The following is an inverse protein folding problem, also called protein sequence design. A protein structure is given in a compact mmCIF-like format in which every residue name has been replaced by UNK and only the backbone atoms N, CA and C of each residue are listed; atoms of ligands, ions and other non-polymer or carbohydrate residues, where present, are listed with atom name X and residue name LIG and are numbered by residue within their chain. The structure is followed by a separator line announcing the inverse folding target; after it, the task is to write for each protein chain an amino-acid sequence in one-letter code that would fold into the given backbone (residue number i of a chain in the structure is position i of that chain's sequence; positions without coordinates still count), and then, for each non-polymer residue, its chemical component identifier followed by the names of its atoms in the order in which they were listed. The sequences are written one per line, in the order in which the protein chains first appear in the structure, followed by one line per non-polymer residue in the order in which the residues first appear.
data_IF_270459905934
#
_entry.id   IF_270459905934
#
_cell.length_a   1.000
_cell.length_b   1.000
_cell.length_c   1.000
_cell.angle_alpha   90.00
_cell.angle_beta   90.00
_cell.angle_gamma   90.00
#
_symmetry.space_group_name_H-M   'P 1'
#
loop_
_entity.id
_entity.type
_entity.pdbx_description
1 polymer ?
#
# COMPACT_ATOMS: atom_id res chain seq x y z
N UNK A 1 38.51 -25.13 68.69
CA UNK A 1 37.61 -24.19 68.29
C UNK A 1 37.50 -23.99 66.75
N UNK A 2 36.29 -24.13 66.41
CA UNK A 2 36.24 -23.90 64.60
C UNK A 2 35.37 -23.12 64.19
N UNK A 3 36.03 -22.19 63.99
CA UNK A 3 35.10 -20.98 62.82
C UNK A 3 34.40 -21.19 61.75
N UNK A 4 33.01 -21.19 61.83
CA UNK A 4 32.34 -21.35 60.74
C UNK A 4 32.55 -20.05 59.48
N UNK A 5 32.90 -20.39 58.39
CA UNK A 5 33.14 -19.07 57.55
C UNK A 5 31.47 -19.04 56.57
N UNK A 6 30.86 -17.55 56.78
CA UNK A 6 29.37 -17.31 56.62
C UNK A 6 29.55 -17.66 55.10
N UNK A 7 28.68 -18.02 54.61
CA UNK A 7 27.92 -17.47 52.98
C UNK A 7 27.52 -16.91 53.01
N UNK A 8 28.50 -15.89 51.84
CA UNK A 8 27.80 -14.64 51.63
C UNK A 8 26.60 -14.88 50.66
N UNK A 9 25.52 -14.10 50.55
CA UNK A 9 23.92 -14.57 49.99
C UNK A 9 24.56 -13.91 48.67
N UNK A 10 24.44 -14.55 47.23
CA UNK A 10 24.28 -14.18 46.03
C UNK A 10 23.34 -13.28 45.74
N UNK A 11 23.49 -11.91 45.99
CA UNK A 11 22.14 -11.34 45.33
C UNK A 11 21.36 -11.84 44.20
N UNK A 12 20.21 -11.62 44.49
CA UNK A 12 19.07 -12.22 43.28
C UNK A 12 19.69 -11.43 41.96
N UNK A 13 19.59 -11.77 40.93
CA UNK A 13 20.30 -11.80 39.17
C UNK A 13 19.36 -10.42 39.29
N UNK A 14 19.31 -9.23 39.28
CA UNK A 14 19.07 -8.12 38.73
C UNK A 14 17.51 -8.39 37.76
N UNK A 15 16.37 -7.85 38.48
CA UNK A 15 15.50 -8.46 37.19
C UNK A 15 15.51 -6.84 36.16
N UNK A 16 16.34 -7.86 35.07
CA UNK A 16 16.19 -6.84 33.73
C UNK A 16 14.69 -5.93 33.58
N UNK A 17 14.59 -4.73 33.79
CA UNK A 17 13.17 -3.76 33.92
C UNK A 17 12.74 -4.77 32.59
N UNK A 18 11.54 -5.27 32.45
CA UNK A 18 10.88 -5.66 31.17
C UNK A 18 11.17 -4.40 30.12
N UNK A 19 11.54 -4.58 29.15
CA UNK A 19 12.00 -3.36 27.94
C UNK A 19 10.57 -2.68 27.89
N UNK A 20 10.11 -1.49 28.10
CA UNK A 20 9.11 -1.05 27.49
C UNK A 20 8.38 -1.19 26.70
N UNK A 21 7.53 -2.00 26.86
CA UNK A 21 7.00 -2.78 25.42
C UNK A 21 6.28 -1.11 24.76
N UNK A 22 6.17 -1.20 23.40
CA UNK A 22 5.19 -0.21 22.79
C UNK A 22 4.11 -0.37 22.98
N UNK A 23 3.03 0.79 23.65
CA UNK A 23 1.92 0.78 23.84
C UNK A 23 0.92 0.16 22.99
N UNK A 24 1.03 0.25 21.46
CA UNK A 24 0.47 -0.60 20.24
C UNK A 24 0.94 -2.22 20.03
N UNK A 25 2.11 -2.66 20.43
CA UNK A 25 2.42 -4.24 20.52
C UNK A 25 2.13 -4.70 21.99
N UNK A 26 2.01 -4.04 23.13
CA UNK A 26 1.44 -4.55 24.47
C UNK A 26 0.23 -5.15 24.48
N UNK A 27 -0.47 -4.59 23.65
CA UNK A 27 -1.85 -5.33 23.30
C UNK A 27 -2.03 -6.84 22.45
N UNK A 28 -2.81 -7.78 22.42
CA UNK A 28 -2.16 -8.90 21.98
C UNK A 28 -3.47 -8.72 20.66
N UNK A 29 -3.56 -10.24 20.17
CA UNK A 29 -5.01 -10.17 19.35
C UNK A 29 -5.64 -11.15 19.71
N UNK A 30 -6.91 -10.58 19.89
CA UNK A 30 -8.40 -11.17 20.36
C UNK A 30 -8.51 -12.65 19.88
N UNK A 31 -8.18 -13.33 19.19
CA UNK A 31 -8.38 -14.35 18.41
C UNK A 31 -7.25 -15.22 19.21
N UNK A 32 -5.85 -14.72 19.93
CA UNK A 32 -5.20 -15.35 20.96
C UNK A 32 -5.34 -15.51 22.16
N UNK A 33 -6.62 -14.77 22.30
CA UNK A 33 -6.97 -14.70 24.09
C UNK A 33 -6.63 -13.85 24.89
N UNK A 34 -6.18 -12.78 23.79
CA UNK A 34 -6.15 -10.91 24.55
C UNK A 34 -7.69 -10.25 24.52
N UNK A 35 -8.46 -10.33 25.87
CA UNK A 35 -9.90 -9.83 25.50
C UNK A 35 -9.80 -8.22 26.57
N UNK A 36 -8.80 -7.29 26.27
CA UNK A 36 -8.56 -6.18 26.57
C UNK A 36 -9.16 -5.20 25.53
N UNK A 37 -9.43 -5.53 23.95
CA UNK A 37 -9.82 -4.98 22.99
C UNK A 37 -11.71 -5.39 23.01
N UNK A 38 -11.87 -6.01 23.76
CA UNK A 38 -13.56 -6.20 23.61
C UNK A 38 -14.23 -4.93 24.60
N UNK A 39 -13.46 -4.14 25.14
CA UNK A 39 -14.29 -3.11 25.93
C UNK A 39 -14.36 -1.97 25.20
N UNK A 40 -15.10 -0.82 24.56
CA UNK A 40 -15.37 0.02 23.84
C UNK A 40 -14.26 1.28 23.99
N UNK A 41 -14.38 1.29 25.54
CA UNK A 41 -13.64 1.97 25.85
C UNK A 41 -11.99 1.79 25.78
N UNK A 42 -11.67 0.54 25.61
CA UNK A 42 -10.22 0.52 25.06
C UNK A 42 -10.28 0.32 24.20
N UNK A 43 -10.58 0.24 23.16
CA UNK A 43 -10.64 0.39 21.58
C UNK A 43 -11.02 1.75 21.02
N UNK A 44 -11.31 2.77 21.52
CA UNK A 44 -11.43 4.39 21.48
C UNK A 44 -10.01 5.00 21.96
N UNK A 45 -9.59 4.30 23.10
CA UNK A 45 -8.05 4.39 23.26
C UNK A 45 -6.69 4.30 22.78
N UNK A 46 -7.10 2.74 22.14
CA UNK A 46 -6.13 2.31 21.19
C UNK A 46 -6.37 2.61 20.07
N UNK A 47 -7.01 3.31 19.94
CA UNK A 47 -7.78 3.72 18.36
C UNK A 47 -6.89 5.33 18.59
N UNK A 48 -7.24 6.19 19.79
CA UNK A 48 -6.43 6.92 19.65
C UNK A 48 -4.59 6.92 19.40
N UNK A 49 -4.05 6.18 20.46
CA UNK A 49 -2.78 5.69 20.16
C UNK A 49 -2.06 5.64 18.49
N UNK A 50 -3.20 4.82 18.05
CA UNK A 50 -3.06 4.49 16.67
C UNK A 50 -2.75 6.03 15.53
N UNK A 51 -3.76 6.67 15.93
CA UNK A 51 -3.53 8.01 15.05
C UNK A 51 -2.55 8.65 15.30
N UNK A 52 -2.17 8.89 16.55
CA UNK A 52 -1.08 9.41 17.31
C UNK A 52 0.06 9.23 16.41
N UNK A 53 0.67 7.86 16.55
CA UNK A 53 1.86 7.41 15.64
C UNK A 53 1.91 7.34 14.49
N UNK A 54 0.81 7.08 14.25
CA UNK A 54 0.65 7.55 12.43
C UNK A 54 0.72 9.15 12.07
N UNK A 55 0.55 10.00 13.01
CA UNK A 55 0.62 11.42 12.78
C UNK A 55 2.19 11.79 13.07
N UNK A 56 2.85 11.57 14.10
CA UNK A 56 4.24 11.07 14.72
C UNK A 56 5.00 10.94 13.00
N UNK A 57 4.18 9.46 12.31
CA UNK A 57 4.82 8.80 11.55
C UNK A 57 5.10 10.00 10.15
N UNK A 58 3.98 10.30 9.48
CA UNK A 58 3.54 11.43 8.81
C UNK A 58 4.69 12.78 9.13
N UNK A 59 4.69 13.23 10.25
CA UNK A 59 5.27 14.36 10.60
C UNK A 59 6.96 14.66 10.22
N UNK A 60 7.16 12.54 10.88
CA UNK A 60 8.59 12.59 10.67
C UNK A 60 9.33 12.45 9.19
N UNK A 61 8.28 12.21 8.55
CA UNK A 61 8.27 11.83 6.59
C UNK A 61 8.52 12.92 6.20
N UNK A 62 8.22 14.17 6.60
CA UNK A 62 7.88 15.50 6.27
C UNK A 62 6.93 15.78 5.23
N UNK A 63 7.27 16.54 4.19
CA UNK A 63 6.12 17.43 2.96
C UNK A 63 5.49 16.04 2.41
N UNK A 64 4.21 15.68 1.59
CA UNK A 64 3.77 14.71 1.11
C UNK A 64 4.20 13.88 0.38
N UNK A 65 5.17 14.74 -0.71
CA UNK A 65 5.73 14.21 -1.51
C UNK A 65 6.85 13.05 -1.05
N UNK A 66 7.38 13.18 0.15
CA UNK A 66 8.72 12.47 0.74
C UNK A 66 7.75 11.17 1.81
N UNK A 67 6.47 11.55 1.91
CA UNK A 67 5.85 10.60 2.61
C UNK A 67 5.27 9.72 1.94
N UNK A 68 4.95 10.06 0.11
CA UNK A 68 4.63 8.95 -1.14
C UNK A 68 5.91 8.62 -1.30
N UNK A 69 7.02 9.08 -1.32
CA UNK A 69 8.70 8.45 -1.85
C UNK A 69 8.90 7.30 -1.18
N UNK A 70 8.28 7.67 0.87
CA UNK A 70 8.55 6.38 1.40
C UNK A 70 7.84 5.12 1.76
N UNK A 71 6.53 5.68 1.51
CA UNK A 71 5.53 4.28 0.64
C UNK A 71 5.91 3.55 -0.45
N UNK A 72 6.08 4.37 -1.33
CA UNK A 72 6.62 3.53 -2.11
C UNK A 72 7.75 2.83 -2.23
N UNK A 73 8.95 3.14 -1.63
CA UNK A 73 9.80 2.43 -1.54
C UNK A 73 9.43 1.61 -0.53
N UNK A 74 8.86 0.89 -0.08
CA UNK A 74 8.29 0.48 0.61
C UNK A 74 7.75 -1.02 0.56
N UNK A 75 6.96 -0.79 -0.67
CA UNK A 75 6.86 -1.38 -2.00
C UNK A 75 7.36 -2.72 -2.73
N UNK A 76 8.71 -1.67 -2.55
CA UNK A 76 9.97 -2.35 -3.77
C UNK A 76 10.58 -3.34 -2.93
N UNK A 77 10.27 -2.89 -1.60
CA UNK A 77 10.92 -4.26 -0.58
C UNK A 77 10.64 -5.56 -0.15
N UNK A 78 9.35 -5.09 -0.59
CA UNK A 78 7.86 -6.69 -0.05
C UNK A 78 8.36 -7.65 -1.42
N UNK A 79 8.58 -7.12 -2.71
CA UNK A 79 8.62 -7.63 -3.85
C UNK A 79 9.96 -8.22 -3.90
N UNK A 80 10.93 -7.91 -3.60
CA UNK A 80 12.24 -8.37 -3.22
C UNK A 80 12.41 -9.43 -2.10
N UNK A 81 11.22 -9.55 -1.21
CA UNK A 81 11.90 -10.75 -0.28
C UNK A 81 11.31 -11.89 -1.05
N UNK A 82 10.79 -12.22 -1.65
CA UNK A 82 10.13 -13.28 -2.13
C UNK A 82 11.45 -14.03 -3.49
N UNK A 83 12.45 -13.57 -3.58
CA UNK A 83 13.52 -14.18 -4.20
C UNK A 83 14.73 -13.82 -3.95
N UNK A 84 15.86 -14.92 -3.31
CA UNK A 84 17.31 -14.60 -3.17
C UNK A 84 17.57 -15.24 -2.10
N UNK A 85 17.21 -16.73 -1.79
CA UNK A 85 18.75 -16.82 -0.79
C UNK A 85 19.76 -17.69 -1.77
N UNK A 86 20.39 -16.92 -2.19
CA UNK A 86 21.46 -17.24 -2.67
C UNK A 86 22.34 -16.06 -2.47
N UNK A 87 24.04 -16.56 -2.09
CA UNK A 87 24.82 -15.84 -2.20
C UNK A 87 25.05 -14.41 -1.73
N UNK A 88 25.45 -14.07 -0.85
CA UNK A 88 26.23 -12.24 -0.46
C UNK A 88 28.20 -12.74 -0.12
N UNK A 89 28.74 -11.99 -1.63
CA UNK A 89 29.98 -11.91 -0.98
C UNK A 89 30.09 -10.31 -0.72
N UNK A 90 30.73 -10.19 0.42
CA UNK A 90 30.90 -8.40 0.66
C UNK A 90 32.10 -8.34 0.28
N UNK A 91 32.22 -7.18 -0.39
CA UNK A 91 33.22 -6.29 -0.82
C UNK A 91 33.20 -5.22 -0.01
N UNK A 92 34.18 -5.09 1.09
CA UNK A 92 34.57 -3.90 1.90
C UNK A 92 35.07 -2.71 0.88
N UNK A 93 34.94 -1.51 0.93
CA UNK A 93 35.62 -0.29 1.05
C UNK A 93 34.97 0.68 1.07
N UNK A 94 35.31 1.78 2.40
CA UNK A 94 35.27 3.10 2.77
C UNK A 94 34.54 3.83 1.55
N UNK A 95 32.86 4.65 1.65
CA UNK A 95 33.26 6.28 1.79
C UNK A 95 31.49 6.14 2.10
N UNK A 96 30.55 6.60 3.63
CA UNK A 96 30.13 7.36 3.50
C UNK A 96 28.90 7.30 4.48
N UNK A 97 29.31 8.26 5.53
CA UNK A 97 28.28 8.58 7.03
C UNK A 97 27.45 8.96 6.78
N UNK A 98 27.27 9.39 4.77
CA UNK A 98 25.53 9.99 4.63
C UNK A 98 24.82 8.51 4.61
N UNK A 99 25.37 7.18 3.72
CA UNK A 99 24.49 6.17 3.35
C UNK A 99 24.19 5.14 4.86
N UNK A 100 24.45 5.49 6.18
CA UNK A 100 24.46 4.91 6.93
C UNK A 100 23.26 5.72 7.79
N UNK A 101 22.88 6.72 7.89
CA UNK A 101 22.05 7.31 8.24
C UNK A 101 20.56 7.28 7.47
N UNK A 102 20.55 7.64 6.32
CA UNK A 102 19.58 7.33 5.71
C UNK A 102 18.58 5.68 5.60
N UNK A 103 19.95 4.55 5.84
CA UNK A 103 19.37 3.54 5.76
C UNK A 103 18.76 2.93 6.91
N UNK A 104 19.35 3.47 8.41
CA UNK A 104 18.81 3.57 9.73
C UNK A 104 17.39 3.80 9.80
N UNK A 105 17.01 5.69 8.91
CA UNK A 105 16.03 6.05 8.99
C UNK A 105 14.87 5.60 7.98
N UNK A 106 15.09 4.34 7.61
CA UNK A 106 14.15 3.62 6.39
C UNK A 106 13.80 2.49 7.29
N UNK A 107 14.88 1.84 8.00
CA UNK A 107 14.37 0.18 8.56
C UNK A 107 13.36 0.82 9.79
N UNK A 108 13.92 2.30 10.26
CA UNK A 108 12.84 2.89 11.76
C UNK A 108 11.45 2.69 11.09
N UNK A 109 11.26 3.76 9.55
CA UNK A 109 9.91 3.63 9.68
C UNK A 109 9.22 2.98 9.07
N UNK A 110 9.97 1.51 8.35
CA UNK A 110 9.61 0.21 8.03
C UNK A 110 8.94 -0.29 9.45
N UNK A 111 9.56 -0.50 10.60
CA UNK A 111 9.05 -1.04 12.08
C UNK A 111 7.61 -0.05 12.10
N UNK A 112 7.52 0.92 12.77
CA UNK A 112 6.42 1.89 12.89
C UNK A 112 5.04 1.74 12.03
N UNK A 113 5.21 1.57 10.52
CA UNK A 113 4.37 1.06 10.05
C UNK A 113 3.75 0.05 9.88
N UNK A 114 5.29 -1.09 9.87
CA UNK A 114 4.67 -2.80 10.34
C UNK A 114 3.77 -3.02 11.72
N UNK A 115 4.11 -1.87 12.51
CA UNK A 115 3.18 -1.93 14.23
C UNK A 115 2.23 -1.04 14.05
N UNK A 116 1.58 -0.41 13.18
CA UNK A 116 0.31 0.74 12.54
C UNK A 116 -0.49 -0.39 11.95
N UNK A 117 -0.21 -1.03 11.09
CA UNK A 117 -0.71 -2.41 10.12
C UNK A 117 -1.30 -3.21 11.59
N UNK A 118 -0.38 -3.81 12.31
CA UNK A 118 -0.77 -5.27 13.05
C UNK A 118 -1.28 -4.23 13.87
N UNK A 119 -1.58 -3.24 14.64
CA UNK A 119 -2.23 -2.40 15.75
C UNK A 119 -3.84 -2.25 14.90
N UNK A 120 -3.87 -2.06 14.04
CA UNK A 120 -5.06 -1.64 13.06
C UNK A 120 -5.80 -3.26 13.43
N UNK A 121 -5.18 -4.23 13.06
CA UNK A 121 -5.87 -5.40 12.55
C UNK A 121 -6.17 -5.82 13.93
N UNK A 122 -5.27 -5.94 15.27
CA UNK A 122 -6.38 -5.55 16.44
C UNK A 122 -7.02 -4.42 16.42
N UNK A 123 -6.82 -4.07 16.29
CA UNK A 123 -8.36 -3.33 16.80
C UNK A 123 -9.40 -3.81 15.92
N UNK A 124 -9.43 -3.92 14.68
CA UNK A 124 -10.36 -4.53 13.79
C UNK A 124 -11.06 -6.34 14.06
N UNK A 125 -10.18 -6.88 14.59
CA UNK A 125 -10.37 -8.13 15.55
C UNK A 125 -11.49 -7.67 16.52
N UNK A 126 -10.74 -6.88 17.41
CA UNK A 126 -11.78 -5.75 18.90
C UNK A 126 -13.03 -5.72 18.45
N UNK A 127 -13.08 -4.53 17.28
CA UNK A 127 -14.58 -4.36 16.52
C UNK A 127 -15.48 -5.47 16.58
N UNK A 128 -14.92 -6.31 15.44
CA UNK A 128 -16.07 -7.99 15.11
C UNK A 128 -16.13 -8.68 16.57
N UNK A 129 -14.98 -8.83 17.19
CA UNK A 129 -15.42 -10.03 18.53
C UNK A 129 -16.63 -9.28 19.55
N UNK A 130 -16.44 -7.79 19.24
CA UNK A 130 -17.27 -7.19 20.32
C UNK A 130 -18.58 -6.96 19.66
N UNK A 131 -18.98 -7.11 18.64
CA UNK A 131 -19.81 -6.82 17.37
C UNK A 131 -20.41 -5.70 17.45
N UNK A 132 -19.59 -4.66 17.37
CA UNK A 132 -19.30 -3.01 17.68
C UNK A 132 -20.03 -2.79 16.71
N UNK A 133 -21.08 -2.14 15.91
CA UNK A 133 -21.67 -1.12 14.80
C UNK A 133 -21.99 0.05 15.40
N UNK A 134 -21.07 1.49 15.28
CA UNK A 134 -21.91 2.45 15.60
C UNK A 134 -20.35 3.54 14.99
N UNK A 135 -20.70 4.74 14.98
CA UNK A 135 -19.99 5.60 14.46
C UNK A 135 -18.33 5.95 14.61
N UNK A 136 -17.97 5.42 15.54
CA UNK A 136 -16.61 4.54 16.19
C UNK A 136 -16.10 4.25 15.49
N UNK A 137 -16.21 2.97 15.03
CA UNK A 137 -16.10 1.68 14.39
C UNK A 137 -16.68 1.97 13.28
N UNK A 138 -17.31 2.44 12.16
CA UNK A 138 -16.80 2.78 10.94
C UNK A 138 -15.94 3.61 10.53
N UNK A 139 -15.74 4.83 11.77
CA UNK A 139 -14.42 5.99 11.42
C UNK A 139 -12.96 5.17 11.64
N UNK A 140 -12.86 4.16 12.48
CA UNK A 140 -11.80 3.46 12.37
C UNK A 140 -11.49 2.11 11.31
N UNK A 141 -12.72 1.66 11.07
CA UNK A 141 -12.52 1.09 9.14
C UNK A 141 -12.19 2.10 8.51
N UNK A 142 -12.95 3.13 8.13
CA UNK A 142 -12.85 4.20 7.43
C UNK A 142 -11.20 4.54 6.96
N UNK A 143 -10.23 4.67 7.97
CA UNK A 143 -9.01 5.02 8.81
C UNK A 143 -8.07 3.43 8.33
N UNK A 144 -8.38 2.12 8.45
CA UNK A 144 -7.98 1.15 8.56
C UNK A 144 -7.61 1.23 6.59
N UNK A 145 -9.12 1.05 6.40
CA UNK A 145 -9.27 0.78 4.59
C UNK A 145 -8.04 2.41 4.04
N UNK A 146 -8.39 3.38 4.18
CA UNK A 146 -7.25 4.62 3.19
C UNK A 146 -6.11 4.38 3.83
N UNK A 147 -5.62 3.86 5.18
CA UNK A 147 -4.04 3.55 5.08
C UNK A 147 -3.44 2.57 4.84
N UNK A 148 -4.44 1.24 4.22
CA UNK A 148 -3.91 0.32 3.86
C UNK A 148 -4.23 0.39 2.40
N UNK A 149 -4.82 0.96 1.46
CA UNK A 149 -4.49 1.40 0.09
C UNK A 149 -3.59 2.29 -0.25
N UNK A 150 -3.03 3.29 0.54
CA UNK A 150 -1.85 3.87 0.62
C UNK A 150 -0.50 2.97 0.50
N UNK A 151 -0.29 2.43 1.66
CA UNK A 151 0.62 1.15 1.77
C UNK A 151 1.07 -0.12 1.22
N UNK A 152 -0.50 0.08 0.41
CA UNK A 152 -0.78 -1.07 -0.70
C UNK A 152 -0.91 -2.58 0.28
N UNK A 153 -1.39 -2.40 1.29
CA UNK A 153 -0.85 -3.74 2.12
C UNK A 153 -2.74 -4.40 2.03
N UNK A 154 -3.05 -4.82 0.61
CA UNK A 154 -4.18 -5.24 0.36
C UNK A 154 -4.69 -6.87 1.45
N UNK A 155 -3.92 -7.43 1.54
CA UNK A 155 -4.86 -8.34 2.90
C UNK A 155 -5.41 -7.53 4.15
N UNK A 156 -5.12 -6.39 4.51
CA UNK A 156 -5.49 -6.07 5.56
C UNK A 156 -7.06 -5.04 4.76
N UNK A 157 -6.72 -4.24 3.91
CA UNK A 157 -7.86 -3.85 3.10
C UNK A 157 -8.75 -4.47 2.56
N UNK A 158 -9.00 -5.58 1.67
CA UNK A 158 -9.84 -6.37 1.37
C UNK A 158 -10.88 -6.58 2.36
N UNK A 159 -10.52 -7.59 3.88
CA UNK A 159 -11.53 -7.95 4.57
C UNK A 159 -11.81 -6.54 5.09
N UNK A 160 -11.30 -5.68 5.26
CA UNK A 160 -11.53 -4.50 5.76
C UNK A 160 -12.97 -3.62 5.32
N UNK A 161 -12.69 -3.41 3.66
CA UNK A 161 -13.86 -3.16 3.11
C UNK A 161 -15.06 -3.67 2.47
N UNK A 162 -14.65 -5.20 2.68
CA UNK A 162 -16.15 -5.75 2.93
C UNK A 162 -16.52 -5.92 4.11
N UNK A 163 -16.42 -5.79 4.96
CA UNK A 163 -16.67 -6.03 6.30
C UNK A 163 -17.79 -4.32 6.40
N UNK A 164 -16.94 -3.33 5.84
CA UNK A 164 -17.64 -2.10 6.32
C UNK A 164 -18.64 -1.93 4.81
N UNK A 165 -18.80 -2.38 4.16
CA UNK A 165 -19.69 -2.53 3.14
C UNK A 165 -21.05 -3.49 2.76
N UNK A 166 -20.76 -4.28 3.78
CA UNK A 166 -21.42 -6.02 3.57
C UNK A 166 -22.21 -6.01 4.82
N UNK A 167 -21.61 -5.70 6.16
CA UNK A 167 -22.03 -5.49 7.21
C UNK A 167 -22.45 -4.48 8.17
N UNK A 168 -21.34 -3.63 8.62
CA UNK A 168 -21.49 -2.06 8.94
C UNK A 168 -22.58 -1.03 7.90
N UNK A 169 -22.41 -1.08 6.89
CA UNK A 169 -23.32 -0.43 6.26
C UNK A 169 -24.69 -0.92 6.37
N UNK A 170 -24.96 -2.34 6.63
CA UNK A 170 -26.60 -2.67 6.55
C UNK A 170 -27.14 -2.24 8.03
N UNK A 171 -25.93 -2.19 9.19
CA UNK A 171 -26.37 -1.85 10.65
C UNK A 171 -26.47 -1.20 10.54
N UNK A 172 -25.82 0.17 10.34
CA UNK A 172 -25.26 1.65 10.48
C UNK A 172 -24.99 2.55 8.82
N UNK A 173 -25.84 2.77 8.40
CA UNK A 173 -25.59 3.27 6.82
C UNK A 173 -24.71 4.18 6.63
N UNK A 174 -24.25 4.01 6.14
CA UNK A 174 -22.96 5.40 5.43
C UNK A 174 -23.76 6.41 4.80
N UNK A 175 -23.07 7.55 4.79
CA UNK A 175 -23.70 8.80 3.94
C UNK A 175 -22.89 8.57 2.39
N UNK A 176 -24.55 8.47 1.72
CA UNK A 176 -24.04 8.76 0.30
C UNK A 176 -22.94 8.57 -0.06
N UNK A 177 -22.35 9.80 0.13
CA UNK A 177 -20.71 10.18 -0.47
C UNK A 177 -19.60 9.48 -0.14
N UNK A 178 -19.92 8.71 1.34
CA UNK A 178 -19.21 7.50 1.73
C UNK A 178 -18.90 6.72 1.18
N UNK A 179 -20.71 5.90 0.81
CA UNK A 179 -20.55 4.64 0.23
C UNK A 179 -20.17 4.99 -1.15
N UNK A 180 -20.32 5.84 -1.76
CA UNK A 180 -20.36 6.24 -3.31
C UNK A 180 -18.48 5.73 -3.76
N UNK A 181 -17.50 6.66 -2.05
CA UNK A 181 -16.39 6.29 -2.47
C UNK A 181 -15.68 5.20 -2.66
N UNK A 182 -16.19 4.33 -1.07
CA UNK A 182 -15.80 2.97 -0.99
C UNK A 182 -16.29 1.99 -1.47
N UNK A 183 -17.94 2.33 -1.89
CA UNK A 183 -18.06 1.23 -3.23
C UNK A 183 -16.66 1.42 -4.42
N UNK A 184 -16.63 2.72 -4.83
CA UNK A 184 -15.22 3.12 -5.82
C UNK A 184 -13.58 2.56 -5.37
N UNK A 185 -13.66 2.87 -4.23
CA UNK A 185 -12.33 2.05 -3.99
C UNK A 185 -12.08 0.36 -4.11
N UNK A 186 -13.60 -0.57 -4.09
CA UNK A 186 -14.05 -1.58 -4.15
C UNK A 186 -13.96 -1.88 -5.70
N UNK A 187 -14.59 -1.71 -6.64
CA UNK A 187 -14.69 -1.76 -7.82
C UNK A 187 -13.20 -1.45 -8.91
N UNK A 188 -12.71 -0.22 -8.35
CA UNK A 188 -11.36 -0.06 -8.71
C UNK A 188 -10.25 -1.10 -8.17
N UNK A 189 -10.09 -1.63 -7.36
CA UNK A 189 -9.37 -3.18 -7.18
C UNK A 189 -9.94 -3.82 -7.54
N UNK A 190 -10.97 -4.27 -7.90
CA UNK A 190 -11.12 -5.76 -8.83
C UNK A 190 -10.95 -5.64 -10.29
N UNK A 191 -11.12 -4.15 -10.83
CA UNK A 191 -10.61 -3.97 -12.42
C UNK A 191 -8.82 -3.77 -12.42
N UNK A 192 -8.33 -3.37 -11.40
CA UNK A 192 -6.91 -2.81 -11.67
C UNK A 192 -5.84 -4.08 -11.10
N UNK A 193 -6.64 -4.47 -9.53
CA UNK A 193 -5.45 -5.70 -9.19
C UNK A 193 -6.20 -6.72 -9.32
N UNK A 194 -7.37 -7.09 -9.22
CA UNK A 194 -7.81 -8.29 -9.89
C UNK A 194 -7.39 -8.92 -11.11
N UNK A 195 -7.95 -7.32 -11.97
CA UNK A 195 -8.27 -7.75 -12.77
C UNK A 195 -9.37 -8.27 -13.54
N UNK A 196 -10.61 -8.33 -12.80
CA UNK A 196 -11.72 -8.87 -13.46
C UNK A 196 -12.63 -7.74 -13.28
N UNK A 197 -13.34 -7.38 -14.57
CA UNK A 197 -13.80 -6.75 -14.74
C UNK A 197 -15.35 -6.95 -14.95
N UNK A 198 -15.58 -8.07 -15.36
CA UNK A 198 -16.79 -8.33 -15.00
C UNK A 198 -17.57 -8.76 -13.35
N UNK A 199 -16.78 -8.98 -12.65
CA UNK A 199 -16.64 -8.56 -11.14
C UNK A 199 -16.90 -6.81 -10.99
N UNK A 200 -16.37 -6.24 -11.41
CA UNK A 200 -15.92 -4.88 -11.23
C UNK A 200 -17.37 -4.27 -11.73
N UNK A 201 -17.76 -4.34 -12.75
CA UNK A 201 -19.32 -4.18 -13.56
C UNK A 201 -20.20 -4.63 -12.34
N UNK A 202 -20.58 -5.84 -12.24
CA UNK A 202 -21.27 -6.30 -11.74
C UNK A 202 -21.48 -5.73 -10.38
N UNK A 203 -20.50 -5.19 -9.53
CA UNK A 203 -20.47 -4.75 -8.32
C UNK A 203 -21.26 -2.85 -8.34
N UNK A 204 -20.64 -2.19 -9.12
CA UNK A 204 -20.84 -0.82 -10.16
C UNK A 204 -22.26 -0.78 -10.15
N UNK A 205 -23.11 -1.84 -10.47
CA UNK A 205 -24.37 -2.04 -10.89
C UNK A 205 -25.28 -2.31 -9.80
N UNK A 206 -24.50 -3.66 -8.61
CA UNK A 206 -25.54 -3.75 -7.45
C UNK A 206 -25.73 -2.41 -6.52
N UNK A 207 -24.20 -1.37 -6.59
CA UNK A 207 -24.40 -0.74 -5.74
C UNK A 207 -24.60 0.73 -6.25
N UNK A 208 -25.61 0.36 -7.54
CA UNK A 208 -25.94 1.95 -7.93
C UNK A 208 -24.79 2.93 -7.89
N UNK A 209 -23.19 2.39 -8.55
CA UNK A 209 -22.12 3.61 -7.77
C UNK A 209 -22.53 4.65 -9.45
N UNK A 210 -22.01 6.24 -8.75
CA UNK A 210 -22.28 7.21 -9.62
C UNK A 210 -21.34 7.84 -9.21
N UNK A 211 -20.00 7.36 -10.09
CA UNK A 211 -19.11 8.12 -9.90
C UNK A 211 -18.02 8.05 -11.39
N UNK A 212 -18.63 9.22 -12.24
CA UNK A 212 -17.69 9.02 -13.72
C UNK A 212 -16.64 9.03 -13.72
N UNK A 213 -15.36 9.19 -13.24
CA UNK A 213 -13.92 8.83 -12.99
C UNK A 213 -13.82 7.41 -12.99
N UNK A 214 -14.29 6.72 -11.97
CA UNK A 214 -14.43 5.14 -11.85
C UNK A 214 -14.71 4.64 -13.12
N UNK A 215 -16.35 5.39 -13.54
CA UNK A 215 -17.02 4.40 -15.43
C UNK A 215 -15.73 5.02 -15.92
N UNK A 216 -14.29 6.10 -15.92
CA UNK A 216 -14.22 5.80 -17.14
C UNK A 216 -12.82 5.30 -17.35
N UNK A 217 -12.53 4.79 -15.43
CA UNK A 217 -11.18 3.90 -15.86
C UNK A 217 -11.36 2.45 -16.34
N UNK A 218 -12.56 1.78 -15.64
CA UNK A 218 -13.58 0.78 -16.47
C UNK A 218 -13.42 0.81 -18.22
N UNK A 219 -14.12 2.10 -18.42
CA UNK A 219 -13.91 1.70 -20.08
C UNK A 219 -12.50 1.99 -20.61
N UNK A 220 -11.53 2.64 -20.04
CA UNK A 220 -10.61 2.47 -20.33
C UNK A 220 -9.82 1.05 -20.25
N UNK A 221 -9.48 0.57 -19.52
CA UNK A 221 -9.52 -0.89 -19.08
C UNK A 221 -9.98 -1.96 -20.45
N UNK A 222 -12.07 -1.65 -20.38
CA UNK A 222 -12.23 -2.27 -21.58
C UNK A 222 -11.93 -2.19 -22.57
N UNK A 223 -11.24 -1.17 -23.45
CA UNK A 223 -11.11 -1.01 -25.03
C UNK A 223 -9.50 -0.94 -24.91
N UNK A 224 -8.83 -0.86 -23.90
CA UNK A 224 -7.60 -1.09 -23.91
C UNK A 224 -7.05 0.84 -24.48
N UNK A 225 -7.59 1.64 -23.84
CA UNK A 225 -7.50 2.83 -24.28
C UNK A 225 -6.50 3.55 -22.80
N UNK A 226 -5.05 3.26 -23.25
CA UNK A 226 -4.25 4.14 -22.40
C UNK A 226 -4.23 5.29 -21.82
N UNK A 227 -4.34 6.51 -23.32
CA UNK A 227 -4.39 7.96 -23.14
C UNK A 227 -5.65 8.20 -22.25
N UNK A 228 -7.03 7.58 -22.05
CA UNK A 228 -7.95 8.11 -20.87
C UNK A 228 -7.92 7.37 -19.51
N UNK A 229 -6.92 6.24 -19.82
CA UNK A 229 -6.39 5.92 -18.06
C UNK A 229 -5.67 6.89 -17.36
N UNK A 230 -4.43 6.80 -18.26
CA UNK A 230 -3.39 8.11 -17.65
C UNK A 230 -4.22 9.50 -17.42
N UNK A 231 -5.21 9.93 -18.25
CA UNK A 231 -5.78 10.92 -18.15
C UNK A 231 -6.96 10.97 -16.77
N UNK A 232 -7.30 10.23 -16.46
CA UNK A 232 -8.16 9.81 -15.55
C UNK A 232 -7.09 9.72 -14.04
N UNK A 233 -6.12 8.62 -14.10
CA UNK A 233 -5.13 8.89 -12.85
C UNK A 233 -4.71 9.89 -12.57
N UNK A 234 -4.65 10.91 -13.04
CA UNK A 234 -4.03 12.56 -12.77
C UNK A 234 -5.26 13.46 -12.12
N UNK A 235 -6.62 12.79 -12.51
CA UNK A 235 -8.09 13.77 -12.09
C UNK A 235 -8.16 13.82 -10.80
N UNK A 236 -7.95 12.56 -10.54
CA UNK A 236 -8.62 10.98 -9.23
C UNK A 236 -8.23 11.87 -8.07
N UNK A 237 -8.70 11.44 -6.85
CA UNK A 237 -7.78 11.73 -5.73
C UNK A 237 -6.85 10.78 -5.60
N UNK A 238 -5.77 10.64 -4.63
CA UNK A 238 -4.69 10.01 -4.01
C UNK A 238 -4.85 8.16 -3.79
N UNK A 239 -6.26 8.04 -3.27
CA UNK A 239 -6.68 6.76 -2.85
C UNK A 239 -6.91 5.90 -3.78
N UNK A 240 -7.49 6.45 -5.18
CA UNK A 240 -8.08 6.11 -6.24
C UNK A 240 -6.62 5.60 -7.22
N UNK A 241 -5.74 6.97 -7.27
CA UNK A 241 -4.56 6.60 -8.27
C UNK A 241 -3.46 5.91 -7.66
N UNK A 242 -3.94 5.91 -6.35
CA UNK A 242 -3.16 4.21 -5.66
C UNK A 242 -3.47 2.84 -6.22
N UNK A 243 -5.17 2.54 -5.83
CA UNK A 243 -5.40 1.62 -6.65
C UNK A 243 -5.28 1.55 -8.37
N UNK A 244 -5.13 2.49 -9.18
CA UNK A 244 -5.14 2.29 -10.59
C UNK A 244 -3.36 1.84 -10.69
N UNK A 245 -2.50 2.10 -9.51
CA UNK A 245 -1.39 2.13 -9.84
C UNK A 245 -1.27 0.42 -10.12
N UNK A 246 -1.75 -0.41 -9.92
CA UNK A 246 -1.66 -1.81 -10.19
C UNK A 246 -1.71 -2.60 -11.27
N UNK A 247 -2.74 -1.74 -12.42
CA UNK A 247 -3.23 -1.95 -13.68
C UNK A 247 -2.03 -0.98 -14.73
N UNK A 248 -1.41 -0.04 -14.05
CA UNK A 248 0.08 0.78 -14.52
C UNK A 248 0.88 -0.58 -15.73
N UNK A 249 1.33 -1.61 -15.12
CA UNK A 249 2.23 -2.30 -16.14
C UNK A 249 1.05 -3.16 -17.31
N UNK A 250 0.30 -3.60 -16.95
CA UNK A 250 -0.26 -4.00 -17.88
C UNK A 250 -0.90 -2.86 -18.77
N UNK A 251 -1.50 -1.60 -18.18
CA UNK A 251 -1.36 -0.91 -19.13
C UNK A 251 -0.15 -0.28 -20.55
N UNK A 252 0.59 -0.07 -19.43
CA UNK A 252 2.35 0.30 -20.59
C UNK A 252 2.39 -0.85 -21.27
N UNK A 253 2.96 -2.10 -20.95
CA UNK A 253 2.79 -3.14 -22.06
C UNK A 253 1.88 -2.98 -23.13
N UNK A 254 0.39 -2.80 -22.85
CA UNK A 254 -0.48 -3.18 -24.46
C UNK A 254 -0.20 -1.12 -25.14
N UNK A 255 0.05 -0.47 -24.37
CA UNK A 255 0.27 0.90 -24.94
C UNK A 255 1.58 0.34 -25.62
N UNK A 256 2.82 0.03 -25.76
CA UNK A 256 3.92 -0.51 -26.42
C UNK A 256 3.42 -1.51 -27.55
N UNK A 257 2.63 -2.45 -27.56
CA UNK A 257 2.41 -3.26 -28.42
C UNK A 257 1.50 -2.82 -29.49
N UNK A 258 0.56 -1.93 -28.95
CA UNK A 258 -0.61 -0.94 -29.48
C UNK A 258 0.57 0.17 -31.04
N UNK A 259 1.58 0.77 -30.18
CA UNK A 259 2.41 1.40 -30.66
C UNK A 259 3.21 0.92 -31.72
N UNK A 260 3.73 -0.53 -31.23
CA UNK A 260 4.68 -1.14 -32.36
C UNK A 260 3.62 -2.26 -33.48
N UNK A 261 2.67 -1.66 -32.89
CA UNK A 261 2.24 -2.65 -34.18
C UNK A 261 1.30 -1.42 -35.35
N UNK A 262 1.40 0.11 -34.68
CA UNK A 262 0.76 1.19 -35.79
C UNK A 262 1.40 1.84 -36.30
N UNK A 263 2.79 1.99 -35.73
CA UNK A 263 3.95 3.10 -35.77
C UNK A 263 5.27 2.08 -36.40
N UNK A 264 5.60 3.09 -37.42
CA UNK A 264 7.15 2.49 -38.15
C UNK A 264 8.16 3.60 -37.13
N UNK A 265 8.09 4.38 -36.66
CA UNK A 265 8.21 5.08 -35.92
C UNK A 265 7.67 6.27 -35.41
N UNK A 266 8.62 6.95 -34.10
CA UNK A 266 7.49 7.93 -32.82
C UNK A 266 8.32 8.78 -32.21
N UNK A 267 8.58 10.47 -31.88
CA UNK A 267 9.19 10.73 -30.93
C UNK A 267 8.81 10.41 -29.85
N UNK A 268 10.31 10.23 -29.55
CA UNK A 268 10.45 10.14 -27.87
C UNK A 268 10.19 10.61 -26.58
N UNK A 269 9.70 12.25 -26.65
CA UNK A 269 8.63 12.47 -25.89
C UNK A 269 7.33 12.44 -25.65
N UNK A 270 6.81 12.28 -27.44
CA UNK A 270 5.35 11.06 -27.03
C UNK A 270 5.11 9.93 -26.95
N UNK A 271 5.91 9.18 -26.90
CA UNK A 271 6.13 8.05 -26.36
C UNK A 271 6.13 7.92 -25.01
N UNK A 272 7.26 8.43 -24.28
CA UNK A 272 7.30 8.63 -22.68
C UNK A 272 6.00 9.15 -22.35
N UNK A 273 4.93 9.76 -23.23
CA UNK A 273 3.98 10.57 -22.31
C UNK A 273 3.24 9.43 -22.45
N UNK A 274 3.06 8.79 -23.67
CA UNK A 274 1.64 7.76 -24.11
C UNK A 274 1.83 6.57 -22.86
N UNK A 275 3.43 6.25 -22.69
CA UNK A 275 3.75 4.85 -21.93
C UNK A 275 3.96 5.70 -20.35
N UNK A 276 3.56 7.08 -19.90
CA UNK A 276 3.90 7.16 -18.75
C UNK A 276 4.89 6.99 -18.12
N UNK A 277 6.09 6.78 -19.03
CA UNK A 277 7.71 6.34 -18.41
C UNK A 277 8.98 7.02 -19.24
N UNK A 278 10.09 7.07 -18.70
CA UNK A 278 11.19 7.45 -19.56
C UNK A 278 11.62 6.28 -20.58
N UNK A 279 12.05 6.61 -21.24
CA UNK A 279 12.94 5.43 -22.64
C UNK A 279 13.50 4.87 -21.43
N UNK A 280 14.66 5.03 -20.67
CA UNK A 280 15.49 4.15 -20.22
C UNK A 280 15.06 3.07 -19.09
N UNK A 281 13.49 3.53 -18.56
CA UNK A 281 13.08 2.89 -18.03
C UNK A 281 12.26 1.52 -19.29
N UNK A 282 12.01 2.30 -20.29
CA UNK A 282 10.96 1.80 -21.24
C UNK A 282 12.06 0.08 -21.67
N UNK A 283 13.26 0.77 -21.83
CA UNK A 283 14.43 0.10 -22.59
C UNK A 283 15.17 -1.45 -20.99
N UNK A 284 14.96 -0.90 -19.83
CA UNK A 284 15.68 -1.65 -18.61
C UNK A 284 14.73 -2.32 -18.46
N UNK A 285 13.04 -1.74 -17.84
CA UNK A 285 12.41 -2.45 -17.86
C UNK A 285 11.34 -3.23 -18.22
N UNK A 286 11.18 -2.85 -19.66
CA UNK A 286 9.87 -3.35 -20.19
C UNK A 286 10.74 -4.04 -21.68
N UNK A 287 12.09 -4.00 -21.45
CA UNK A 287 13.03 -4.89 -22.83
C UNK A 287 12.61 -4.48 -24.32
N UNK A 288 12.48 -2.63 -24.23
CA UNK A 288 11.88 -2.46 -25.95
C UNK A 288 12.99 -2.60 -26.68
N UNK A 289 13.30 -3.09 -27.46
CA UNK A 289 14.43 -3.70 -28.35
C UNK A 289 14.33 -2.61 -29.46
N UNK A 290 13.40 -1.18 -29.70
CA UNK A 290 13.82 -0.09 -30.70
C UNK A 290 14.51 0.78 -30.51
N UNK A 291 15.39 0.99 -31.94
CA UNK A 291 15.80 2.25 -31.76
C UNK A 291 16.30 3.52 -31.50
N UNK A 292 16.72 3.91 -30.72
CA UNK A 292 16.66 5.63 -30.51
C UNK A 292 17.34 6.64 -31.94
N UNK A 293 17.46 7.28 -32.92
CA UNK A 293 18.01 8.11 -33.84
C UNK A 293 17.23 9.31 -33.23
N UNK A 294 18.24 10.40 -32.72
CA UNK A 294 18.08 11.20 -32.44
C UNK A 294 16.96 11.81 -31.54
N UNK A 295 15.86 12.68 -31.39
CA UNK A 295 14.79 12.88 -31.28
C UNK A 295 13.78 11.58 -31.14
N UNK A 296 13.47 10.60 -32.20
CA UNK A 296 12.96 9.65 -32.98
C UNK A 296 13.14 8.04 -32.58
N UNK A 297 12.48 7.26 -31.99
CA UNK A 297 12.70 6.13 -31.46
C UNK A 297 12.08 5.33 -32.97
N UNK A 298 12.62 4.38 -33.82
CA UNK A 298 12.49 3.65 -34.30
C UNK A 298 12.04 2.20 -34.11
N UNK A 299 10.98 1.95 -34.51
CA UNK A 299 9.95 0.46 -33.95
C UNK A 299 10.42 0.02 -35.14
N UNK A 300 10.04 0.13 -36.19
CA UNK A 300 10.33 -0.86 -37.45
C UNK A 300 10.90 -0.45 -38.57
N UNK A 301 12.29 -0.98 -39.27
CA UNK A 301 12.81 -0.20 -40.29
C UNK A 301 11.56 -0.94 -42.00
N UNK A 302 11.41 -0.13 -42.63
CA UNK A 302 10.59 -0.80 -43.81
C UNK A 302 11.43 -1.99 -44.70
N UNK A 303 10.63 -2.83 -44.97
CA UNK A 303 11.67 -3.84 -45.77
C UNK A 303 12.12 -3.09 -47.30
N UNK A 304 12.95 -2.54 -47.57
CA UNK A 304 13.54 -2.23 -49.13
C UNK A 304 13.23 -3.61 -50.17
N UNK A 305 12.16 -3.25 -50.66
CA UNK A 305 11.98 -4.42 -51.87
C UNK A 305 13.55 -4.10 -52.70
#
# INVERSE_FOLDING_TARGET
MSARGGRANSAPWSRLKPASLDPLEAIGLPSKGDNRLLDHKAQERYHAKIVERYMAFCTDAGRGDELLRRLARMDISQENGRSDKAHRQIPQNAASNRAVVDTNIDISGQRDLATLIMAMRKLREGIVASNRVDDFSIQAYIFCIRLSILVKQMESYHPAILHLLKKMHTAHPLAKTELNEFVGYLVLDLACRQNDLAQAYSVRLEWGLQDTKVDAVLRALAHDNYYLFWKVKRSVDGYKAKLMEFAEEGIRRQTLKCLGRGYLSIDKPTLEKYASTTWTSLTKDYGVGWQLEGSKVIIRKPKTR
#
